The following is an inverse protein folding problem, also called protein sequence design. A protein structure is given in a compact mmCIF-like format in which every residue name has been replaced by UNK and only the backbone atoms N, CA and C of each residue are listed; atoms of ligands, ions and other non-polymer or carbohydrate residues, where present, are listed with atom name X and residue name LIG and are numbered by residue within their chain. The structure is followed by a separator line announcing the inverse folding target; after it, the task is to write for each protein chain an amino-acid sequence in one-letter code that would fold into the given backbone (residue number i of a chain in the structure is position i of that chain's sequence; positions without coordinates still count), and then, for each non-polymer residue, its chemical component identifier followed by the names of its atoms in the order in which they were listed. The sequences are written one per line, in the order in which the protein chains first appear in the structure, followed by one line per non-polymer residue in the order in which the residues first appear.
data_IF_237286280037
#
_entry.id   IF_237286280037
#
_cell.length_a   1.000
_cell.length_b   1.000
_cell.length_c   1.000
_cell.angle_alpha   90.00
_cell.angle_beta   90.00
_cell.angle_gamma   90.00
#
_symmetry.space_group_name_H-M   'P 1'
#
loop_
_entity.id
_entity.type
_entity.pdbx_description
1 polymer ?
#
# COMPACT_ATOMS: atom_id res chain seq x y z
N UNK A 1 7.56 14.41 -13.15
CA UNK A 1 6.65 14.02 -11.51
C UNK A 1 5.25 13.56 -12.50
N UNK A 2 4.63 12.41 -12.87
CA UNK A 2 3.75 12.08 -12.87
C UNK A 2 2.38 12.22 -12.25
N UNK A 3 1.78 13.16 -12.82
CA UNK A 3 0.17 13.51 -12.02
C UNK A 3 -0.92 12.82 -11.38
N UNK A 4 -0.97 11.66 -12.38
CA UNK A 4 -1.64 10.80 -11.83
C UNK A 4 -1.06 9.81 -10.63
N UNK A 5 0.11 9.80 -10.66
CA UNK A 5 0.72 8.97 -9.29
C UNK A 5 0.79 9.93 -7.95
N UNK A 6 0.96 11.71 -8.52
CA UNK A 6 0.93 12.41 -7.27
C UNK A 6 -0.73 12.18 -6.65
N UNK A 7 -1.47 12.11 -7.87
CA UNK A 7 -2.84 12.03 -7.28
C UNK A 7 -3.35 10.80 -6.48
N UNK A 8 -2.99 9.89 -7.50
CA UNK A 8 -2.82 8.64 -6.35
C UNK A 8 -2.37 8.50 -4.86
N UNK A 9 -1.22 9.28 -4.21
CA UNK A 9 -0.65 8.91 -3.58
C UNK A 9 -1.25 10.07 -2.24
N UNK A 10 -2.17 10.75 -3.15
CA UNK A 10 -2.73 11.78 -2.08
C UNK A 10 -4.27 11.12 -1.28
N UNK A 11 -4.65 10.31 -2.48
CA UNK A 11 -5.94 9.33 -2.39
C UNK A 11 -5.28 8.51 -0.79
N UNK A 12 -4.34 8.01 -1.43
CA UNK A 12 -3.72 6.76 -0.25
C UNK A 12 -3.79 7.36 1.09
N UNK A 13 -2.89 8.34 0.88
CA UNK A 13 -2.71 9.25 2.28
C UNK A 13 -3.72 9.63 3.00
N UNK A 14 -4.56 10.29 2.23
CA UNK A 14 -5.91 10.33 2.54
C UNK A 14 -7.05 9.47 3.42
N UNK A 15 -7.03 8.54 2.45
CA UNK A 15 -7.36 6.78 3.15
C UNK A 15 -7.00 6.11 4.36
N UNK A 16 -5.44 6.19 4.50
CA UNK A 16 -4.99 5.72 5.41
C UNK A 16 -4.16 6.52 6.93
N UNK A 17 -4.68 8.03 6.59
CA UNK A 17 -4.47 8.55 7.84
C UNK A 17 -5.29 8.12 8.59
N UNK A 18 -6.89 7.90 8.49
CA UNK A 18 -7.38 7.65 9.65
C UNK A 18 -7.29 6.24 9.93
N UNK A 19 -6.36 5.49 9.91
CA UNK A 19 -6.44 3.70 10.34
C UNK A 19 -5.39 3.84 11.03
N UNK A 20 -6.68 3.16 12.14
CA UNK A 20 -5.87 3.12 13.70
C UNK A 20 -5.78 1.73 14.29
N UNK A 21 -6.25 1.56 15.56
CA UNK A 21 -6.28 0.17 16.47
C UNK A 21 -7.48 -0.62 15.60
N UNK A 22 -8.18 -0.04 15.46
CA UNK A 22 -9.88 -0.65 14.96
C UNK A 22 -9.52 -1.79 13.74
N UNK A 23 -10.46 -2.72 14.23
CA UNK A 23 -10.24 -3.79 12.71
C UNK A 23 -10.93 -3.30 11.50
N UNK A 24 -12.30 -2.51 11.24
CA UNK A 24 -12.77 -1.84 10.59
C UNK A 24 -12.37 -0.48 9.88
N UNK A 25 -11.34 0.36 10.97
CA UNK A 25 -10.47 1.41 10.43
C UNK A 25 -9.14 0.39 9.44
N UNK A 26 -8.49 -0.67 9.78
CA UNK A 26 -7.95 -0.90 9.02
C UNK A 26 -8.25 -1.57 7.61
N UNK A 27 -9.50 -2.36 7.65
CA UNK A 27 -10.00 -2.99 6.15
C UNK A 27 -9.84 -1.39 5.53
N UNK A 28 -10.95 -0.55 5.84
CA UNK A 28 -11.25 0.61 5.03
C UNK A 28 -10.06 0.92 4.67
N UNK A 29 -9.14 1.19 5.22
CA UNK A 29 -7.07 1.61 4.79
C UNK A 29 -7.01 0.46 3.53
N UNK A 30 -7.00 -0.82 4.13
CA UNK A 30 -6.35 -1.77 3.01
C UNK A 30 -7.62 -1.29 1.75
N UNK A 31 -8.65 -1.37 1.58
CA UNK A 31 -9.56 -1.04 0.54
C UNK A 31 -9.07 -0.26 0.05
N UNK A 32 -8.74 1.21 0.50
CA UNK A 32 -8.19 2.05 -0.64
C UNK A 32 -7.07 1.84 -1.30
N UNK A 33 -6.04 1.23 -0.36
CA UNK A 33 -4.60 0.85 -0.97
C UNK A 33 -4.72 0.03 -2.43
N UNK A 34 -5.71 -1.32 -1.70
CA UNK A 34 -5.79 -1.60 -3.04
C UNK A 34 -6.63 -1.41 -4.03
N UNK A 35 -7.48 -0.74 -3.97
CA UNK A 35 -8.30 -0.04 -5.13
C UNK A 35 -7.22 1.37 -6.31
N UNK A 36 -6.33 1.49 -5.54
CA UNK A 36 -5.13 2.85 -5.95
C UNK A 36 -4.17 2.02 -6.79
N UNK A 37 -4.43 0.59 -6.07
CA UNK A 37 -2.50 0.22 -6.63
C UNK A 37 -3.39 -1.25 -7.83
N UNK A 38 -4.89 -1.52 -7.93
CA UNK A 38 -4.85 -2.71 -8.76
C UNK A 38 -4.62 -2.27 -9.87
N UNK A 39 -4.33 -1.44 -10.76
CA UNK A 39 -3.90 -1.47 -11.97
C UNK A 39 -2.04 -1.17 -11.76
N UNK A 40 -1.54 -1.44 -10.95
CA UNK A 40 -0.13 -1.37 -10.97
C UNK A 40 0.65 -2.53 -11.18
N UNK A 41 1.93 -2.38 -10.50
CA UNK A 41 3.18 -3.30 -10.96
C UNK A 41 2.96 -3.91 -9.12
N UNK A 42 2.92 -3.23 -7.99
CA UNK A 42 2.71 -3.23 -6.77
C UNK A 42 1.80 -4.46 -6.05
N UNK A 43 2.15 -5.16 -5.26
CA UNK A 43 1.22 -6.18 -4.93
C UNK A 43 0.71 -5.59 -3.84
N UNK A 44 -0.42 -5.39 -3.77
CA UNK A 44 -1.33 -4.33 -3.06
C UNK A 44 -1.63 -5.35 -2.15
N UNK A 45 -2.03 -6.36 -2.03
CA UNK A 45 -2.01 -7.88 -1.06
C UNK A 45 -1.10 -7.44 -0.03
N UNK A 46 0.21 -7.86 -0.31
CA UNK A 46 1.47 -8.03 -0.11
C UNK A 46 1.43 -6.49 1.09
N UNK A 47 1.83 -5.64 0.47
CA UNK A 47 1.59 -4.77 0.60
C UNK A 47 0.65 -4.13 1.93
N UNK A 48 -0.57 -4.29 1.65
CA UNK A 48 -1.09 -4.08 2.88
C UNK A 48 -1.20 -5.08 4.00
N UNK A 49 -0.68 -6.63 3.94
CA UNK A 49 -0.41 -7.44 4.81
C UNK A 49 1.23 -6.43 5.84
N UNK A 50 1.84 -6.25 5.05
CA UNK A 50 3.36 -5.45 5.51
C UNK A 50 2.83 -4.27 6.65
N UNK A 51 2.27 -3.54 5.37
CA UNK A 51 1.83 -2.22 6.39
C UNK A 51 0.62 -1.83 7.16
N UNK A 52 -0.21 -2.53 6.39
CA UNK A 52 -1.74 -2.46 7.45
C UNK A 52 -2.34 -3.22 8.18
N UNK A 53 -1.54 -4.34 8.71
CA UNK A 53 -1.72 -5.75 9.10
C UNK A 53 -3.14 -5.85 9.69
N UNK A 54 -3.90 -6.99 9.61
CA UNK A 54 -5.47 -6.87 10.03
C UNK A 54 -4.78 -7.92 11.08
N UNK A 55 -5.46 -7.09 12.23
CA UNK A 55 -6.13 -7.41 13.46
C UNK A 55 -6.43 -9.29 13.52
N UNK A 56 -5.27 -10.39 14.03
CA UNK A 56 -5.97 -11.36 14.43
C UNK A 56 -6.56 -11.50 15.50
N UNK A 57 -8.22 -11.54 15.56
CA UNK A 57 -8.83 -11.99 17.33
C UNK A 57 -8.08 -12.66 17.90
N UNK A 58 -7.18 -14.15 17.59
CA UNK A 58 -6.65 -15.18 18.52
C UNK A 58 -5.32 -14.82 18.91
N UNK A 59 -4.56 -13.44 18.36
CA UNK A 59 -3.33 -12.56 18.82
C UNK A 59 -3.60 -11.70 19.58
N UNK A 60 -2.61 -12.15 21.25
CA UNK A 60 -2.52 -11.70 22.40
C UNK A 60 -1.48 -10.18 21.46
N UNK A 61 -0.66 -10.13 20.85
CA UNK A 61 0.27 -9.06 20.14
C UNK A 61 -0.74 -8.00 18.86
N UNK A 62 -0.86 -7.10 19.60
CA UNK A 62 -1.82 -5.78 18.62
C UNK A 62 -0.61 -6.23 17.16
N UNK A 63 -0.93 -6.02 15.89
CA UNK A 63 -0.56 -5.71 14.74
C UNK A 63 -0.56 -4.32 14.71
N UNK A 64 0.66 -3.92 14.43
CA UNK A 64 0.94 -1.82 14.39
C UNK A 64 0.72 -1.70 12.94
N UNK A 65 0.37 -0.91 12.40
CA UNK A 65 0.28 -0.37 11.43
C UNK A 65 1.27 0.65 10.89
N UNK A 66 2.15 0.26 9.95
CA UNK A 66 3.24 0.93 9.88
C UNK A 66 3.45 1.76 9.20
N UNK A 67 2.84 3.12 9.65
CA UNK A 67 2.70 4.33 9.38
C UNK A 67 3.73 4.88 8.39
N UNK A 68 5.12 4.69 9.19
CA UNK A 68 6.35 5.26 8.56
C UNK A 68 6.78 4.37 6.92
N UNK A 69 6.16 3.25 6.95
CA UNK A 69 6.22 2.32 5.51
C UNK A 69 5.23 3.15 4.74
N UNK A 70 4.11 3.18 5.30
CA UNK A 70 2.94 3.91 4.61
C UNK A 70 3.70 5.51 3.88
N UNK A 71 4.27 6.02 4.75
CA UNK A 71 4.73 7.48 4.18
C UNK A 71 5.81 7.23 3.28
N UNK A 72 6.48 6.44 3.72
CA UNK A 72 7.68 5.96 2.53
C UNK A 72 6.86 5.47 0.81
N UNK A 73 6.00 4.76 1.36
CA UNK A 73 5.47 3.93 -0.13
C UNK A 73 4.48 5.61 -0.94
N UNK A 74 4.00 6.39 0.03
CA UNK A 74 3.22 7.41 -0.80
C UNK A 74 4.16 8.44 -0.87
N UNK A 75 5.48 8.75 -0.94
CA UNK A 75 6.61 9.13 -1.21
C UNK A 75 7.12 8.78 -2.63
N UNK A 76 7.22 7.75 -2.44
CA UNK A 76 7.70 6.70 -3.68
C UNK A 76 6.98 6.79 -4.65
N UNK A 77 5.34 6.66 -4.56
CA UNK A 77 4.36 6.69 -5.78
C UNK A 77 4.52 8.30 -6.04
N UNK A 78 4.31 9.23 -4.94
CA UNK A 78 4.59 10.55 -5.83
C UNK A 78 5.95 10.73 -6.88
N UNK A 79 7.20 10.32 -6.11
CA UNK A 79 8.23 10.75 -6.84
C UNK A 79 8.40 10.03 -8.29
N UNK A 80 7.69 8.64 -8.46
CA UNK A 80 7.53 8.04 -9.50
C UNK A 80 6.98 8.56 -10.45
N UNK A 81 7.73 8.66 -12.04
CA UNK A 81 7.44 8.66 -13.25
C UNK A 81 6.87 7.75 -13.87
N UNK A 82 6.75 6.38 -13.55
CA UNK A 82 5.86 5.22 -14.35
C UNK A 82 4.98 4.84 -13.95
N UNK A 83 3.78 5.36 -14.47
CA UNK A 83 2.13 5.15 -14.88
C UNK A 83 1.69 3.68 -13.85
N UNK A 84 2.50 2.47 -13.98
CA UNK A 84 2.86 1.71 -13.91
C UNK A 84 3.58 1.22 -12.38
N UNK A 85 4.38 1.87 -11.59
CA UNK A 85 5.36 1.39 -10.43
C UNK A 85 6.02 0.68 -10.45
N UNK A 86 6.29 0.13 -11.47
CA UNK A 86 7.70 -1.06 -11.27
C UNK A 86 8.37 -0.20 -11.08
N UNK A 87 9.15 0.74 -10.78
CA UNK A 87 10.26 1.25 -10.35
C UNK A 87 9.79 1.28 -8.78
N UNK A 88 8.79 1.55 -8.02
CA UNK A 88 8.90 1.50 -6.46
C UNK A 88 8.50 -0.31 -6.26
N UNK A 89 7.86 -1.22 -6.95
CA UNK A 89 7.95 -2.19 -6.89
C UNK A 89 9.21 -3.14 -7.09
N UNK A 90 10.19 -2.73 -7.71
CA UNK A 90 11.62 -2.87 -7.50
C UNK A 90 12.64 -2.47 -6.37
N UNK A 91 12.22 -1.33 -6.06
CA UNK A 91 12.89 -0.66 -5.25
C UNK A 91 12.46 -1.51 -3.50
N UNK A 92 11.58 -1.37 -3.55
CA UNK A 92 10.96 -2.48 -2.83
C UNK A 92 11.10 -3.68 -2.35
N UNK A 93 11.69 -4.40 -3.22
CA UNK A 93 11.97 -5.91 -3.44
C UNK A 93 11.31 -6.53 -3.43
N UNK A 94 9.49 -5.86 -3.36
CA UNK A 94 8.30 -6.82 -3.40
C UNK A 94 8.62 -7.80 -4.64
N UNK A 95 8.63 -9.28 -3.93
CA UNK A 95 8.93 -10.46 -5.12
C UNK A 95 7.46 -10.00 -6.14
N UNK A 96 7.85 -10.02 -7.26
CA UNK A 96 6.94 -9.52 -8.05
C UNK A 96 5.76 -10.80 -8.01
N UNK A 97 4.90 -10.43 -7.77
CA UNK A 97 3.55 -11.52 -7.64
C UNK A 97 2.65 -11.68 -8.58
N UNK A 98 3.49 -11.72 -10.31
CA UNK A 98 3.27 -11.61 -11.25
C UNK A 98 3.98 -12.88 -11.63
N UNK A 99 3.70 -13.77 -11.61
CA UNK A 99 3.72 -15.14 -12.68
C UNK A 99 3.87 -14.17 -14.14
N UNK A 100 4.57 -14.91 -15.05
CA UNK A 100 5.07 -13.97 -16.10
C UNK A 100 3.48 -15.44 -16.86
N UNK A 101 2.72 -14.49 -17.28
CA UNK A 101 1.69 -15.23 -18.00
C UNK A 101 2.13 -15.75 -19.46
N UNK A 102 2.82 -17.12 -19.84
CA UNK A 102 3.54 -17.46 -20.73
C UNK A 102 2.47 -18.08 -22.01
#
# INVERSE_FOLDING_TARGET
MNQANVDRAQRIKRGTQKVGHAHDERQAGREVLKKELEDTKLPAGSICDILIPLQNPKKSARANVDQRGLDDLIEKIKRSNQSDLCDVADEWNLIHDVQPVR
#
